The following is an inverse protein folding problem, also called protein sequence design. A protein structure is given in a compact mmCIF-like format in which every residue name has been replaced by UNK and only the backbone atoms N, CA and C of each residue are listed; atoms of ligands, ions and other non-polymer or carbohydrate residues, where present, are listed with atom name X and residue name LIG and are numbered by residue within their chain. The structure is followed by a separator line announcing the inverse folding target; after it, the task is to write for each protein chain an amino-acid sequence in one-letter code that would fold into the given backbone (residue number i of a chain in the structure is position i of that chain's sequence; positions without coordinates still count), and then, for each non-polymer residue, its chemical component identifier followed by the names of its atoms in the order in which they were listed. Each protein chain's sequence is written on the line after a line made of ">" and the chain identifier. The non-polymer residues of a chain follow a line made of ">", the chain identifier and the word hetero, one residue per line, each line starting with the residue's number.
data_IF_288867872405
#
_entry.id   IF_288867872405
#
_cell.length_a   1.000
_cell.length_b   1.000
_cell.length_c   1.000
_cell.angle_alpha   90.00
_cell.angle_beta   90.00
_cell.angle_gamma   90.00
#
_symmetry.space_group_name_H-M   'P 1'
#
loop_
_entity.id
_entity.type
_entity.pdbx_description
1 polymer ?
#
# COMPACT_ATOMS: atom_id res chain seq x y z
N UNK A 1 -8.51 11.50 -4.02
CA UNK A 1 -6.88 12.30 -5.12
C UNK A 1 -5.50 12.30 -4.52
N UNK A 2 -4.68 12.37 -5.52
CA UNK A 2 -3.02 12.23 -4.89
C UNK A 2 -2.66 12.72 -2.92
N UNK A 3 -3.86 13.53 -2.81
CA UNK A 3 -3.32 13.73 -1.32
C UNK A 3 -4.08 12.39 -0.70
N UNK A 4 -5.37 12.51 -0.95
CA UNK A 4 -6.05 11.44 -0.20
C UNK A 4 -4.88 10.16 -0.18
N UNK A 5 -4.66 9.62 -1.41
CA UNK A 5 -3.80 8.28 -1.80
C UNK A 5 -2.74 8.49 -0.58
N UNK A 6 -1.91 9.41 -0.59
CA UNK A 6 -0.94 9.81 0.18
C UNK A 6 -1.09 9.36 1.94
N UNK A 7 -2.45 9.77 2.12
CA UNK A 7 -3.01 9.92 3.68
C UNK A 7 -2.58 8.80 4.13
N UNK A 8 -3.81 7.64 3.53
CA UNK A 8 -4.03 6.38 3.44
C UNK A 8 -2.83 5.20 2.99
N UNK A 9 -1.96 5.89 2.45
CA UNK A 9 -0.20 5.20 2.29
C UNK A 9 0.25 5.03 3.12
N UNK A 10 0.04 6.34 4.04
CA UNK A 10 1.19 6.99 5.75
C UNK A 10 0.15 6.26 6.41
N UNK A 11 -0.93 6.02 6.71
CA UNK A 11 -1.96 5.39 7.60
C UNK A 11 -1.24 4.28 7.89
N UNK A 12 -0.99 2.66 7.10
CA UNK A 12 0.24 1.82 7.00
C UNK A 12 0.92 2.11 7.46
N UNK A 13 1.88 3.17 7.53
CA UNK A 13 3.15 3.24 8.81
C UNK A 13 2.88 3.48 10.16
N UNK A 14 2.03 3.45 11.00
CA UNK A 14 1.04 3.18 11.96
C UNK A 14 0.52 1.92 11.66
N UNK A 15 0.70 0.67 11.15
CA UNK A 15 0.17 -0.65 10.95
C UNK A 15 -0.87 -0.78 9.88
N UNK A 16 -0.91 -1.98 10.10
CA UNK A 16 -1.58 -2.44 8.99
C UNK A 16 -2.80 -3.38 9.55
N UNK A 17 -3.83 -2.46 9.15
CA UNK A 17 -5.11 -3.45 9.98
C UNK A 17 -5.35 -4.87 9.66
N UNK A 18 -6.16 -5.85 10.34
CA UNK A 18 -6.52 -7.04 9.66
C UNK A 18 -7.41 -7.14 8.76
N UNK A 19 -7.91 -6.19 7.67
CA UNK A 19 -8.77 -6.00 6.55
C UNK A 19 -8.04 -5.89 6.12
N UNK A 20 -6.19 -5.59 6.11
CA UNK A 20 -5.73 -4.98 4.85
C UNK A 20 -4.82 -6.67 4.92
N UNK A 21 -4.41 -7.39 5.89
CA UNK A 21 -3.96 -8.50 6.52
C UNK A 21 -4.47 -9.65 5.43
N UNK A 22 -5.84 -9.67 5.45
CA UNK A 22 -6.20 -10.75 5.17
C UNK A 22 -6.21 -10.52 3.46
N UNK A 23 -6.79 -9.12 2.58
CA UNK A 23 -6.01 -8.36 1.44
C UNK A 23 -4.73 -8.81 1.00
N UNK A 24 -3.99 -9.12 1.94
CA UNK A 24 -2.61 -9.18 1.11
C UNK A 24 -2.45 -10.82 0.94
N UNK A 25 -3.21 -12.19 1.60
CA UNK A 25 -2.97 -13.39 1.68
C UNK A 25 -2.99 -13.83 0.22
N UNK A 26 -1.95 -14.69 0.23
CA UNK A 26 -1.26 -15.08 -1.26
C UNK A 26 -1.39 -13.97 -2.05
N UNK A 27 -0.95 -12.90 -1.96
CA UNK A 27 -0.15 -12.24 -2.78
C UNK A 27 1.49 -12.18 -2.45
N UNK A 28 2.50 -11.34 -2.44
CA UNK A 28 4.06 -11.46 -2.34
C UNK A 28 3.82 -10.26 -1.17
N UNK A 29 2.86 -9.52 -1.04
CA UNK A 29 3.42 -8.68 -0.10
C UNK A 29 3.14 -8.88 1.43
N UNK A 30 3.89 -8.38 1.66
CA UNK A 30 4.07 -8.80 3.26
C UNK A 30 3.27 -7.43 4.45
N UNK A 31 2.81 -7.86 5.18
CA UNK A 31 2.25 -6.45 5.97
C UNK A 31 3.45 -5.75 6.50
N UNK A 32 4.32 -6.57 6.78
CA UNK A 32 6.20 -5.54 7.20
C UNK A 32 6.20 -4.90 6.07
N UNK A 33 6.55 -5.19 4.80
CA UNK A 33 6.35 -4.28 3.60
C UNK A 33 5.88 -2.86 3.81
N UNK A 34 4.20 -3.36 3.93
CA UNK A 34 3.16 -2.53 3.52
C UNK A 34 3.42 -1.27 4.25
N UNK A 35 3.70 -1.66 6.05
CA UNK A 35 3.85 -1.04 7.16
C UNK A 35 5.68 0.20 6.64
N UNK A 36 6.56 -0.54 6.12
CA UNK A 36 7.78 0.27 5.25
C UNK A 36 7.41 1.54 4.63
N UNK A 37 6.95 0.95 3.93
CA UNK A 37 6.59 1.99 2.72
C UNK A 37 5.41 3.00 3.14
N UNK A 38 4.14 2.29 4.02
CA UNK A 38 3.62 3.63 4.12
C UNK A 38 4.27 4.49 5.22
N UNK A 39 5.37 4.28 6.58
CA UNK A 39 6.22 4.84 7.06
C UNK A 39 7.30 6.02 5.80
N UNK A 40 7.78 5.83 5.12
CA UNK A 40 8.08 6.14 3.76
C UNK A 40 7.49 7.19 3.28
N UNK A 41 6.82 6.59 3.15
CA UNK A 41 4.91 7.69 2.48
C UNK A 41 4.89 8.83 3.44
N UNK A 42 4.55 8.67 4.47
CA UNK A 42 4.47 9.42 5.75
C UNK A 42 5.60 9.98 5.65
N UNK A 43 7.12 9.91 5.82
CA UNK A 43 7.73 10.90 5.51
C UNK A 43 7.94 11.57 4.80
N UNK A 44 7.19 11.18 3.38
CA UNK A 44 7.53 12.06 2.28
C UNK A 44 8.96 11.74 1.72
N UNK A 45 9.03 13.37 0.89
CA UNK A 45 10.43 13.51 -0.05
C UNK A 45 10.71 12.25 -1.12
N UNK A 46 11.96 12.20 -1.35
CA UNK A 46 12.55 10.62 -2.47
C UNK A 46 12.04 9.35 -2.07
N UNK A 47 12.15 9.20 -0.85
CA UNK A 47 11.79 7.61 0.01
C UNK A 47 10.40 7.62 -0.16
N UNK A 48 9.47 8.69 0.47
CA UNK A 48 7.80 8.27 0.19
C UNK A 48 7.36 8.40 -1.26
N UNK A 49 8.11 8.62 -2.47
CA UNK A 49 7.57 8.75 -3.79
C UNK A 49 8.09 7.35 -4.19
N UNK A 50 9.43 7.02 -4.22
CA UNK A 50 10.14 5.51 -3.88
C UNK A 50 8.89 4.94 -3.12
N UNK A 51 8.73 4.88 -2.38
CA UNK A 51 7.69 3.83 -1.56
C UNK A 51 6.22 3.74 -2.24
N UNK A 52 5.91 4.28 -2.83
CA UNK A 52 4.58 4.72 -3.50
C UNK A 52 4.82 4.35 -4.95
N UNK A 53 6.21 4.13 -5.56
CA UNK A 53 6.38 3.35 -6.51
C UNK A 53 6.41 2.10 -6.53
N UNK A 54 7.40 1.69 -5.44
CA UNK A 54 7.48 -0.23 -5.08
C UNK A 54 5.89 -0.31 -4.86
N UNK A 55 5.28 0.23 -3.86
CA UNK A 55 3.60 -0.15 -3.49
C UNK A 55 3.21 -0.67 -5.35
N UNK A 56 2.45 0.59 -6.08
CA UNK A 56 2.41 0.54 -7.25
C UNK A 56 2.89 -0.69 -7.75
N UNK A 57 4.36 -1.10 -8.49
CA UNK A 57 4.53 -1.94 -8.51
C UNK A 57 3.91 -3.63 -8.43
N UNK A 58 4.36 -3.61 -7.21
CA UNK A 58 4.02 -4.97 -6.14
C UNK A 58 2.08 -5.14 -6.04
N UNK A 59 1.53 -3.92 -6.27
CA UNK A 59 0.43 -4.24 -6.90
C UNK A 59 0.09 -4.74 -8.17
N UNK A 60 0.90 -4.03 -9.43
CA UNK A 60 0.74 -4.35 -10.54
C UNK A 60 1.23 -5.96 -10.35
N UNK A 61 1.89 -6.47 -9.57
CA UNK A 61 2.57 -8.22 -9.86
C UNK A 61 1.46 -9.06 -9.33
N UNK A 62 0.47 -8.12 -8.70
CA UNK A 62 -0.97 -9.44 -8.38
C UNK A 62 -1.44 -9.85 -9.21
N UNK A 63 -1.80 -11.52 -9.56
CA UNK A 63 -2.13 -11.65 -11.11
C UNK A 63 -3.82 -11.35 -10.43
N UNK A 64 -4.57 -11.89 -9.46
CA UNK A 64 -5.71 -11.65 -9.27
C UNK A 64 -6.14 -10.57 -9.40
N UNK A 65 -6.87 -9.66 -9.96
CA UNK A 65 -7.53 -8.19 -10.65
C UNK A 65 -8.76 -8.18 -9.51
N UNK A 66 -8.86 -9.02 -8.95
CA UNK A 66 -10.01 -8.69 -8.02
C UNK A 66 -9.23 -8.14 -6.78
N UNK A 67 -8.09 -9.20 -6.19
CA UNK A 67 -7.38 -8.73 -5.35
C UNK A 67 -6.98 -7.45 -5.15
N UNK A 68 -6.26 -7.08 -6.60
CA UNK A 68 -5.75 -5.92 -7.26
C UNK A 68 -6.55 -5.05 -6.82
N UNK A 69 -7.49 -4.66 -7.55
CA UNK A 69 -8.43 -3.77 -7.03
C UNK A 69 -8.61 -3.68 -5.38
N UNK A 70 -9.09 -4.84 -4.74
CA UNK A 70 -9.43 -4.57 -3.11
C UNK A 70 -8.28 -3.68 -2.53
N UNK A 71 -7.00 -4.48 -2.95
CA UNK A 71 -5.80 -3.99 -1.61
C UNK A 71 -5.57 -1.97 -2.63
N UNK A 72 -5.94 -1.86 -4.33
CA UNK A 72 -5.84 -0.57 -4.48
C UNK A 72 -6.66 0.61 -3.97
N UNK A 73 -8.20 -0.17 -3.73
CA UNK A 73 -8.71 0.79 -3.50
C UNK A 73 -8.62 1.07 -1.68
N UNK A 74 -8.18 0.29 -1.03
CA UNK A 74 -7.63 0.48 0.54
C UNK A 74 -6.30 1.08 0.40
N UNK A 75 -5.49 1.24 -0.43
CA UNK A 75 -4.24 2.05 -0.20
C UNK A 75 -4.31 3.20 -1.00
N UNK A 76 -5.06 2.98 -1.79
CA UNK A 76 -5.02 5.04 -2.82
C UNK A 76 -6.26 5.27 -2.48
N UNK A 77 -7.57 4.72 -1.82
CA UNK A 77 -9.07 5.83 -1.58
C UNK A 77 -9.72 5.89 -3.05
N UNK A 78 -10.22 5.43 -3.87
CA UNK A 78 -10.61 5.85 -4.97
C UNK A 78 -12.26 6.65 -4.66
#
# INVERSE_FOLDING_TARGET
>A
GLKEGRVKAAEFGQGVDKSMKEALEGTKISADQLEKWGQSVAKGGKEGSAAMTEIAKALASIEDETKRNEIGVKLFGR
#
